data_IF_901678492252
#
_entry.id   IF_901678492252
#
_cell.length_a   1.000
_cell.length_b   1.000
_cell.length_c   1.000
_cell.angle_alpha   90.00
_cell.angle_beta   90.00
_cell.angle_gamma   90.00
#
_symmetry.space_group_name_H-M   'P 1'
#
loop_
_entity.id
_entity.type
_entity.pdbx_description
1 polymer ?
#
# COMPACT_ATOMS: atom_id res chain seq x y z
N UNK A 1 26.23 6.43 -2.20
CA UNK A 1 25.53 7.79 -1.87
C UNK A 1 24.46 7.19 -0.53
N UNK A 2 24.40 7.76 0.19
CA UNK A 2 24.11 7.96 1.84
C UNK A 2 22.77 8.05 1.91
N UNK A 3 22.43 6.15 1.97
CA UNK A 3 20.87 5.29 2.32
C UNK A 3 20.59 5.83 3.84
N UNK A 4 21.14 6.53 4.23
CA UNK A 4 21.13 6.63 6.47
C UNK A 4 19.84 7.58 5.64
N UNK A 5 19.12 8.71 4.70
CA UNK A 5 18.37 9.60 5.18
C UNK A 5 17.00 8.56 4.94
N UNK A 6 16.76 7.65 3.95
CA UNK A 6 15.89 6.79 3.40
C UNK A 6 14.92 6.21 4.20
N UNK A 7 15.97 5.79 5.50
CA UNK A 7 14.92 4.94 6.48
C UNK A 7 13.71 5.89 7.53
N UNK A 8 14.63 6.90 7.99
CA UNK A 8 13.68 7.97 8.83
C UNK A 8 12.72 8.36 7.70
N UNK A 9 12.72 8.71 6.43
CA UNK A 9 11.16 9.07 5.73
C UNK A 9 10.78 7.85 5.51
N UNK A 10 10.78 6.87 5.11
CA UNK A 10 9.97 5.78 5.15
C UNK A 10 9.71 5.51 6.83
N UNK A 11 10.01 5.62 7.73
CA UNK A 11 9.38 5.43 8.87
C UNK A 11 8.16 6.59 9.09
N UNK A 12 8.75 7.73 8.69
CA UNK A 12 7.35 8.66 9.36
C UNK A 12 5.85 8.53 7.76
N UNK A 13 6.56 8.11 6.81
CA UNK A 13 5.92 8.07 5.49
C UNK A 13 5.09 6.71 5.46
N UNK A 14 5.39 5.69 6.23
CA UNK A 14 4.49 4.76 6.59
C UNK A 14 3.03 4.60 6.88
N UNK A 15 3.03 5.68 7.66
CA UNK A 15 2.23 6.12 8.62
C UNK A 15 1.22 6.77 7.98
N UNK A 16 1.72 7.93 7.13
CA UNK A 16 1.02 8.75 6.23
C UNK A 16 0.46 7.53 5.29
N UNK A 17 0.98 6.69 4.47
CA UNK A 17 0.75 5.90 3.35
C UNK A 17 -0.55 5.12 4.03
N UNK A 18 -0.24 4.70 4.73
CA UNK A 18 -1.47 3.57 5.48
C UNK A 18 -2.80 4.26 5.90
N UNK A 19 -2.67 5.74 6.10
CA UNK A 19 -3.62 6.32 5.89
C UNK A 19 -4.30 6.75 4.62
N UNK A 20 -3.64 7.78 4.42
CA UNK A 20 -3.80 8.45 3.00
C UNK A 20 -4.12 7.33 1.58
N UNK A 21 -3.46 6.20 1.76
CA UNK A 21 -3.09 5.62 -0.02
C UNK A 21 -4.76 4.81 0.20
N UNK A 22 -5.34 4.22 1.48
CA UNK A 22 -6.77 4.00 1.71
C UNK A 22 -7.64 4.96 0.93
N UNK A 23 -7.83 5.75 1.78
CA UNK A 23 -8.38 6.84 1.58
C UNK A 23 -8.23 7.59 0.12
N UNK A 24 -7.46 7.45 -0.41
CA UNK A 24 -7.22 7.96 -1.79
C UNK A 24 -7.76 6.38 -3.06
N UNK A 25 -7.82 5.45 -2.72
CA UNK A 25 -7.67 4.62 -3.42
C UNK A 25 -9.62 4.10 -3.41
N UNK A 26 -10.05 4.47 -2.71
CA UNK A 26 -11.47 4.55 -1.85
C UNK A 26 -12.71 5.92 -2.28
N UNK A 27 -11.60 6.91 -1.80
CA UNK A 27 -12.44 8.63 -2.09
C UNK A 27 -11.80 9.22 -2.88
N UNK A 28 -10.62 9.43 -3.11
CA UNK A 28 -9.40 10.62 -3.29
C UNK A 28 -9.39 10.24 -4.24
N UNK A 29 -9.84 9.03 -5.53
CA UNK A 29 -9.94 8.83 -6.84
C UNK A 29 -10.95 9.97 -7.62
N UNK A 30 -11.90 10.00 -6.91
CA UNK A 30 -12.95 11.08 -7.14
C UNK A 30 -12.37 12.58 -7.54
N UNK A 31 -11.02 12.51 -7.07
CA UNK A 31 -10.64 14.01 -7.02
C UNK A 31 -9.45 14.23 -8.01
N UNK A 32 -9.44 12.98 -8.39
CA UNK A 32 -8.38 12.64 -10.17
C UNK A 32 -9.42 12.37 -11.04
N UNK A 33 -10.77 12.40 -11.23
CA UNK A 33 -11.70 12.33 -12.37
C UNK A 33 -11.84 11.20 -12.54
N UNK A 34 -12.04 9.99 -11.79
CA UNK A 34 -12.68 8.88 -11.50
C UNK A 34 -14.16 9.43 -10.99
N UNK A 35 -14.84 8.44 -11.80
CA UNK A 35 -16.43 8.44 -11.02
C UNK A 35 -16.23 7.36 -10.04
N UNK A 36 -17.47 7.71 -9.13
CA UNK A 36 -17.35 7.32 -7.76
C UNK A 36 -18.73 6.17 -8.10
N UNK A 37 -18.79 5.08 -8.00
CA UNK A 37 -19.59 4.24 -7.85
C UNK A 37 -19.43 3.41 -6.42
N UNK A 38 -20.03 2.10 -6.60
CA UNK A 38 -20.36 1.53 -5.35
C UNK A 38 -18.59 0.85 -4.29
N UNK A 39 -17.53 1.22 -5.52
CA UNK A 39 -16.81 0.85 -4.34
C UNK A 39 -16.21 2.24 -3.44
N UNK A 40 -16.48 3.52 -3.52
CA UNK A 40 -16.80 4.29 -2.35
C UNK A 40 -17.85 4.24 -1.43
N UNK A 41 -18.65 3.51 -1.48
CA UNK A 41 -19.03 2.68 -0.02
C UNK A 41 -18.76 1.65 0.39
N UNK A 42 -18.01 0.65 -0.22
CA UNK A 42 -17.37 -0.62 0.05
C UNK A 42 -15.79 0.33 0.86
N UNK A 43 -15.60 1.45 0.37
CA UNK A 43 -14.52 2.00 1.08
C UNK A 43 -14.66 2.55 2.45
N UNK A 44 -15.64 3.23 2.36
CA UNK A 44 -16.66 3.95 3.51
C UNK A 44 -16.76 2.87 4.67
N UNK A 45 -17.38 1.66 4.51
CA UNK A 45 -17.49 0.33 5.37
C UNK A 45 -16.40 -0.08 6.01
N UNK A 46 -15.44 -0.43 4.85
CA UNK A 46 -14.26 -1.40 5.07
C UNK A 46 -12.49 -0.73 5.41
N UNK A 47 -12.98 0.45 5.13
CA UNK A 47 -11.47 1.09 4.59
C UNK A 47 -10.70 1.43 5.81
N UNK A 48 -11.86 1.55 7.09
CA UNK A 48 -11.01 1.66 8.37
C UNK A 48 -10.34 0.30 9.14
N UNK A 49 -10.73 -0.98 8.21
CA UNK A 49 -10.57 -2.08 8.78
C UNK A 49 -9.37 -1.93 8.11
N UNK A 50 -8.76 -1.44 6.40
CA UNK A 50 -7.68 -2.22 5.08
C UNK A 50 -6.65 -1.03 5.93
N UNK A 51 -7.24 0.21 6.70
CA UNK A 51 -5.50 1.44 7.60
C UNK A 51 -5.54 0.42 8.68
N UNK A 52 -6.08 -0.44 10.18
CA UNK A 52 -5.85 -1.00 10.20
C UNK A 52 -4.75 -2.36 10.00
N UNK A 53 -5.05 -2.78 9.17
CA UNK A 53 -4.45 -3.57 8.70
C UNK A 53 -2.93 -3.04 8.21
N UNK A 54 -2.81 -2.04 7.03
CA UNK A 54 -1.64 -1.25 6.71
C UNK A 54 -0.69 -0.82 8.28
N UNK A 55 -1.74 -0.33 9.14
CA UNK A 55 -0.95 0.05 10.33
C UNK A 55 -0.28 -1.31 10.86
N UNK A 56 -0.81 -2.26 10.91
CA UNK A 56 0.25 -3.73 11.36
C UNK A 56 1.73 -3.03 10.96
N UNK A 57 2.45 -3.40 10.30
CA UNK A 57 4.03 -3.33 9.94
C UNK A 57 4.56 -2.41 10.53
N UNK A 58 4.01 -1.21 10.68
CA UNK A 58 4.70 -0.08 10.92
C UNK A 58 4.24 -0.09 13.01
N UNK A 59 3.36 -0.57 13.65
CA UNK A 59 3.12 -0.67 14.85
C UNK A 59 4.47 -1.06 15.47
N UNK A 60 4.42 -2.90 14.45
CA UNK A 60 5.11 -3.67 14.75
C UNK A 60 6.61 -2.99 15.12
N UNK A 61 7.19 -2.15 13.98
CA UNK A 61 8.41 -1.56 14.17
C UNK A 61 8.76 -0.46 15.18
N UNK A 62 7.85 -0.07 15.78
CA UNK A 62 7.88 1.06 16.56
C UNK A 62 8.17 0.69 17.66
N UNK A 63 7.73 -0.47 18.56
CA UNK A 63 7.83 -1.00 19.50
C UNK A 63 9.36 -1.74 19.57
N UNK A 64 9.93 -1.66 18.60
CA UNK A 64 11.50 -2.11 18.64
C UNK A 64 12.26 -1.61 18.14
N UNK A 65 13.12 -0.68 19.27
CA UNK A 65 13.76 0.37 19.62
C UNK A 65 14.80 0.02 19.25
N UNK A 66 15.55 -1.39 19.30
CA UNK A 66 16.62 -2.48 19.27
C UNK A 66 17.11 -2.69 17.54
N UNK A 67 15.97 -2.99 16.99
CA UNK A 67 16.51 -3.39 15.56
C UNK A 67 16.33 -2.28 14.56
N UNK A 68 16.64 -1.15 14.98
CA UNK A 68 16.75 -0.03 14.09
C UNK A 68 18.24 0.26 14.18
N UNK A 69 19.03 -0.72 14.65
CA UNK A 69 20.88 -0.78 14.53
C UNK A 69 21.06 -1.60 13.45
N UNK A 70 20.27 -2.60 12.34
CA UNK A 70 20.23 -3.45 11.37
C UNK A 70 20.03 -3.03 10.18
N UNK A 71 21.26 -2.79 9.18
CA UNK A 71 21.16 -2.39 8.00
C UNK A 71 20.43 -3.06 7.19
N UNK A 72 20.46 -4.55 7.08
CA UNK A 72 19.90 -5.07 6.00
C UNK A 72 18.75 -5.42 6.22
N UNK A 73 17.88 -5.65 7.03
CA UNK A 73 16.54 -5.57 7.20
C UNK A 73 16.02 -4.85 6.97
N UNK A 74 16.53 -3.37 7.13
CA UNK A 74 16.14 -1.86 6.44
C UNK A 74 15.72 -1.71 5.56
N UNK A 75 16.65 -2.22 4.52
CA UNK A 75 16.87 -2.15 3.27
C UNK A 75 15.52 -2.94 2.35
N UNK A 76 15.46 -4.13 3.01
CA UNK A 76 14.22 -5.16 2.54
C UNK A 76 13.14 -4.45 2.64
N UNK A 77 12.72 -3.75 4.10
CA UNK A 77 11.35 -3.46 4.55
C UNK A 77 11.04 -1.68 3.88
N UNK A 78 12.14 -1.63 3.47
CA UNK A 78 11.96 -0.14 2.69
C UNK A 78 11.23 -0.54 1.21
N UNK A 79 12.56 -0.94 0.70
CA UNK A 79 11.93 -1.57 -0.59
C UNK A 79 10.04 -1.63 -0.39
N UNK A 80 10.09 -2.98 0.24
CA UNK A 80 8.87 -3.77 0.47
C UNK A 80 8.22 -2.74 0.79
N UNK A 81 8.21 -1.66 0.91
CA UNK A 81 6.98 -0.58 1.85
C UNK A 81 6.83 0.39 0.19
N UNK A 82 7.92 0.49 -0.36
CA UNK A 82 8.06 1.44 -1.40
C UNK A 82 6.84 0.80 -3.09
N UNK A 83 7.21 -0.46 -2.89
CA UNK A 83 6.33 -1.34 -3.85
C UNK A 83 4.84 -1.39 -3.01
N UNK A 84 4.51 -1.33 -2.36
CA UNK A 84 2.96 -1.75 -1.27
C UNK A 84 2.63 -0.16 -1.94
N UNK A 85 3.37 0.97 -1.60
CA UNK A 85 2.81 2.23 -1.80
C UNK A 85 2.40 2.41 -3.27
N UNK A 86 3.46 1.90 -4.04
CA UNK A 86 3.22 2.19 -5.95
C UNK A 86 2.21 1.51 -6.23
N UNK A 87 2.07 0.05 -5.81
CA UNK A 87 1.10 -0.76 -6.23
C UNK A 87 -0.26 -0.27 -5.57
N UNK A 88 -0.46 0.24 -4.37
CA UNK A 88 -1.81 1.22 -4.02
C UNK A 88 -1.99 2.24 -4.55
N UNK A 89 -1.30 3.02 -5.01
CA UNK A 89 -1.73 3.58 -5.83
C UNK A 89 -1.96 3.76 -7.19
N UNK A 90 -0.92 2.60 -7.83
CA UNK A 90 -1.91 2.12 -8.97
C UNK A 90 -3.13 1.47 -9.04
N UNK A 91 -3.49 0.68 -7.99
CA UNK A 91 -4.40 -0.30 -7.62
C UNK A 91 -6.02 1.33 -7.50
N UNK A 92 -5.43 1.76 -6.96
CA UNK A 92 -6.61 3.28 -6.88
C UNK A 92 -6.62 4.05 -8.02
N UNK A 93 -6.28 3.84 -9.40
CA UNK A 93 -6.21 4.85 -10.36
C UNK A 93 -7.00 4.20 -11.50
N UNK A 94 -6.35 2.64 -11.48
CA UNK A 94 -7.32 1.71 -11.86
C UNK A 94 -8.33 0.88 -11.38
N UNK A 95 -9.08 1.04 -10.39
CA UNK A 95 -9.79 0.25 -9.77
C UNK A 95 -11.02 0.18 -10.64
N UNK A 96 -11.81 -0.99 -10.75
CA UNK A 96 -13.06 -1.03 -11.67
C UNK A 96 -14.07 -0.93 -10.26
N UNK A 97 -14.76 -0.34 -10.82
CA UNK A 97 -16.94 0.25 -10.10
C UNK A 97 -17.94 0.23 -11.03
N UNK A 98 -18.62 0.39 -10.40
CA UNK A 98 -19.99 0.36 -10.98
C UNK A 98 -21.19 1.04 -10.23
N UNK A 99 -21.77 1.83 -10.80
CA UNK A 99 -22.80 2.31 -10.51
C UNK A 99 -24.34 1.67 -10.68
N UNK A 100 -25.10 2.04 -10.97
CA UNK A 100 -26.84 1.60 -10.93
C UNK A 100 -26.94 1.28 -12.21
N UNK A 101 -26.44 2.16 -13.05
CA UNK A 101 -26.17 1.91 -14.97
C UNK A 101 -25.57 0.75 -15.40
N UNK A 102 -24.46 0.40 -14.68
CA UNK A 102 -23.36 -0.60 -14.88
C UNK A 102 -21.71 -0.13 -14.51
N UNK A 103 -20.95 -0.60 -15.34
CA UNK A 103 -19.75 0.11 -14.87
C UNK A 103 -19.19 1.81 -15.17
N UNK A 104 -18.48 2.11 -14.36
CA UNK A 104 -17.81 3.62 -14.53
C UNK A 104 -16.79 3.28 -14.56
N UNK A 105 -16.03 4.86 -15.13
CA UNK A 105 -14.81 4.80 -15.54
C UNK A 105 -13.42 5.13 -15.03
N UNK A 106 -12.41 4.45 -14.89
CA UNK A 106 -11.40 4.61 -13.77
C UNK A 106 -10.64 5.99 -13.89
N UNK A 107 -10.01 6.12 -13.00
CA UNK A 107 -8.71 7.38 -13.32
C UNK A 107 -7.94 7.30 -14.59
N UNK A 108 -7.29 5.97 -14.74
CA UNK A 108 -6.82 5.95 -16.07
C UNK A 108 -7.63 5.84 -17.31
N UNK A 109 -8.79 5.32 -17.05
CA UNK A 109 -9.74 5.30 -18.25
C UNK A 109 -9.47 6.93 -18.81
N UNK A 110 -10.05 7.67 -17.75
CA UNK A 110 -10.42 9.33 -18.00
C UNK A 110 -9.31 9.62 -18.67
N UNK A 111 -8.10 9.65 -17.96
CA UNK A 111 -6.86 10.21 -18.34
C UNK A 111 -6.08 9.75 -19.58
N UNK A 112 -6.51 8.65 -20.36
CA UNK A 112 -6.01 8.26 -21.41
C UNK A 112 -7.00 8.49 -22.40
N UNK A 113 -8.00 9.19 -22.14
CA UNK A 113 -9.23 9.29 -23.08
C UNK A 113 -9.41 7.91 -24.14
N UNK A 114 -9.68 6.93 -22.80
CA UNK A 114 -9.91 5.45 -23.51
C UNK A 114 -9.40 4.92 -23.99
N UNK A 115 -7.88 5.24 -24.14
CA UNK A 115 -7.10 4.22 -24.54
C UNK A 115 -6.28 3.41 -23.84
N UNK A 116 -6.96 3.66 -22.77
CA UNK A 116 -6.74 2.34 -21.78
C UNK A 116 -8.49 2.17 -21.45
N UNK A 117 -8.97 1.19 -21.63
CA UNK A 117 -10.35 1.06 -21.43
C UNK A 117 -10.58 -0.16 -19.86
N UNK A 118 -11.65 -0.20 -19.52
CA UNK A 118 -11.95 -0.76 -18.30
C UNK A 118 -11.49 -2.10 -18.01
N UNK A 119 -11.55 -2.91 -19.07
CA UNK A 119 -11.45 -4.19 -19.34
C UNK A 119 -9.39 -4.34 -18.51
N UNK A 120 -8.41 -3.80 -19.26
CA UNK A 120 -7.31 -3.10 -19.47
C UNK A 120 -6.76 -2.57 -17.98
N UNK A 121 -7.81 -1.64 -17.66
CA UNK A 121 -7.74 -0.98 -16.08
C UNK A 121 -7.85 -2.53 -15.41
N UNK A 122 -9.12 -3.01 -15.01
CA UNK A 122 -9.40 -4.35 -14.61
C UNK A 122 -8.50 -5.28 -14.44
N UNK A 123 -7.63 -5.75 -15.38
CA UNK A 123 -6.03 -6.83 -15.20
C UNK A 123 -5.46 -5.50 -14.45
N UNK A 124 -5.07 -4.40 -15.22
CA UNK A 124 -3.90 -3.64 -14.09
C UNK A 124 -4.00 -3.83 -12.63
N UNK A 125 -5.33 -3.56 -12.29
CA UNK A 125 -6.03 -3.51 -11.00
C UNK A 125 -5.84 -5.04 -9.93
N UNK A 126 -5.83 -5.78 -10.67
CA UNK A 126 -5.44 -7.62 -10.41
C UNK A 126 -4.13 -7.88 -10.21
N UNK A 127 -3.44 -7.03 -11.27
CA UNK A 127 -1.82 -7.54 -11.10
C UNK A 127 -1.45 -6.56 -10.40
N UNK A 128 -1.68 -5.34 -9.49
CA UNK A 128 -1.59 -4.50 -8.59
C UNK A 128 -1.98 -4.89 -7.14
N UNK A 129 -2.95 -5.76 -7.07
CA UNK A 129 -3.74 -6.35 -5.81
C UNK A 129 -2.71 -7.48 -5.22
N UNK A 130 -2.14 -8.69 -6.73
CA UNK A 130 -1.09 -9.24 -5.88
C UNK A 130 0.09 -8.62 -5.94
N UNK A 131 0.57 -7.11 -5.92
CA UNK A 131 2.22 -6.94 -5.83
C UNK A 131 1.28 -6.44 -4.47
N UNK A 132 0.32 -6.11 -4.27
CA UNK A 132 0.03 -5.60 -2.73
C UNK A 132 -0.17 -6.37 -1.54
N UNK A 133 -0.24 -7.55 -2.52
CA UNK A 133 -0.69 -8.65 -1.41
C UNK A 133 1.02 -9.34 -0.69
N UNK A 134 1.69 -9.67 -2.13
CA UNK A 134 3.26 -9.96 -1.89
C UNK A 134 4.13 -8.94 -1.26
N UNK A 135 3.98 -7.28 -1.83
CA UNK A 135 4.39 -6.78 -0.82
C UNK A 135 4.18 -6.16 0.50
N UNK A 136 2.83 -6.58 1.01
CA UNK A 136 2.38 -6.67 2.55
C UNK A 136 2.94 -7.34 2.70
N UNK A 137 2.95 -8.86 2.67
CA UNK A 137 3.38 -10.36 2.94
C UNK A 137 4.81 -9.86 3.49
N UNK A 138 5.85 -9.14 2.46
CA UNK A 138 7.35 -9.16 2.83
C UNK A 138 7.32 -8.26 3.78
N UNK A 139 6.64 -6.94 3.77
CA UNK A 139 7.16 -5.89 4.61
C UNK A 139 6.24 -6.63 6.21
N UNK A 140 5.53 -6.98 6.46
CA UNK A 140 5.00 -8.22 7.80
C UNK A 140 6.36 -8.87 8.30
N UNK A 141 6.57 -9.66 7.17
CA UNK A 141 7.63 -10.87 7.15
C UNK A 141 9.15 -10.26 7.58
N UNK A 142 9.59 -8.96 6.80
CA UNK A 142 11.10 -8.49 7.17
C UNK A 142 10.98 -7.79 8.55
N UNK A 143 9.45 -7.02 9.06
CA UNK A 143 9.11 -6.85 10.69
C UNK A 143 9.40 -7.65 11.59
N UNK A 144 9.05 -8.78 11.19
CA UNK A 144 8.80 -9.84 12.21
C UNK A 144 10.15 -10.45 12.08
N UNK A 145 11.02 -10.71 11.49
CA UNK A 145 12.24 -11.23 10.95
C UNK A 145 13.20 -10.32 11.95
N UNK A 146 13.12 -9.42 11.86
CA UNK A 146 13.46 -7.84 12.95
C UNK A 146 13.22 -8.27 14.21
N UNK A 147 12.17 -8.52 14.55
CA UNK A 147 12.11 -9.18 16.05
C UNK A 147 12.34 -9.92 16.59
N UNK A 148 12.36 -11.20 15.93
CA UNK A 148 12.94 -12.82 16.05
C UNK A 148 14.42 -13.27 16.16
N UNK A 149 15.33 -12.39 15.18
CA UNK A 149 16.51 -12.43 15.32
C UNK A 149 17.56 -11.55 16.44
N UNK A 150 16.00 -10.65 16.67
CA UNK A 150 17.35 -9.94 17.82
C UNK A 150 17.11 -10.79 19.22
N UNK A 151 15.87 -11.97 19.46
CA UNK A 151 15.28 -12.78 20.77
C UNK A 151 16.84 -13.84 20.59
N UNK A 152 17.61 -13.95 19.38
CA UNK A 152 18.31 -15.32 19.57
C UNK A 152 19.60 -14.38 20.09
N UNK A 153 20.16 -14.51 21.17
CA UNK A 153 21.42 -14.57 22.01
C UNK A 153 22.59 -14.58 20.77
N UNK A 154 23.51 -13.81 20.78
CA UNK A 154 24.64 -14.12 20.16
C UNK A 154 25.35 -14.62 21.45
N UNK A 155 25.46 -16.23 21.24
CA UNK A 155 26.27 -17.24 22.25
C UNK A 155 25.58 -18.48 22.52
N UNK A 156 24.45 -19.19 21.93
CA UNK A 156 24.18 -20.60 22.17
C UNK A 156 25.14 -21.31 21.45
#
# INVERSE_FOLDING_TARGET
MHIARTGRFVFIAQWVAAVLLPLFVFLGRGLVGAQMGWMAVLGIVYGLFVIVVLLVPPVMTLFDRTVRRQKTTRFAYDISSFVLWGALLIAGLTIPDAGDGGPVDTALTVWTGGAIDNDASTFIFGMAGIVIGLAYLATLVTAIMGIVRWRRPVGA
#
